data_IF_490529656297
#
_entry.id   IF_490529656297
#
_cell.length_a   1.000
_cell.length_b   1.000
_cell.length_c   1.000
_cell.angle_alpha   90.00
_cell.angle_beta   90.00
_cell.angle_gamma   90.00
#
_symmetry.space_group_name_H-M   'P 1'
#
loop_
_entity.id
_entity.type
_entity.pdbx_description
1 polymer ?
#
# COMPACT_ATOMS: atom_id res chain seq x y z
N UNK A 1 -7.91 -23.74 -8.41
CA UNK A 1 -8.46 -22.14 -8.08
C UNK A 1 -9.12 -21.90 -9.55
N UNK A 2 -10.32 -21.74 -9.07
CA UNK A 2 -11.37 -21.40 -10.09
C UNK A 2 -11.11 -19.70 -9.76
N UNK A 3 -10.51 -19.07 -11.61
CA UNK A 3 -10.33 -17.53 -11.38
C UNK A 3 -11.44 -16.70 -11.73
N UNK A 4 -12.39 -17.10 -12.10
CA UNK A 4 -14.25 -16.68 -12.14
C UNK A 4 -14.54 -16.63 -11.03
N UNK A 5 -14.71 -17.47 -10.47
CA UNK A 5 -15.01 -17.12 -8.52
C UNK A 5 -14.16 -16.08 -7.90
N UNK A 6 -12.85 -15.96 -8.36
CA UNK A 6 -11.79 -14.99 -7.67
C UNK A 6 -12.30 -13.76 -7.92
N UNK A 7 -12.55 -13.72 -9.08
CA UNK A 7 -13.11 -12.26 -9.66
C UNK A 7 -14.40 -11.59 -9.10
N UNK A 8 -15.31 -12.66 -9.00
CA UNK A 8 -16.82 -12.83 -8.38
C UNK A 8 -16.47 -12.30 -7.14
N UNK A 9 -15.45 -13.13 -5.87
CA UNK A 9 -15.77 -12.31 -4.95
C UNK A 9 -14.76 -11.10 -4.74
N UNK A 10 -13.76 -10.37 -5.64
CA UNK A 10 -13.31 -9.02 -5.89
C UNK A 10 -14.17 -8.23 -5.95
N UNK A 11 -15.05 -8.35 -7.30
CA UNK A 11 -16.10 -7.42 -7.62
C UNK A 11 -17.33 -6.91 -6.36
N UNK A 12 -17.93 -8.69 -6.04
CA UNK A 12 -18.48 -8.07 -4.82
C UNK A 12 -18.76 -7.78 -4.10
N UNK A 13 -16.76 -7.57 -3.21
CA UNK A 13 -16.58 -6.68 -2.03
C UNK A 13 -16.68 -5.63 -2.69
N UNK A 14 -15.85 -5.19 -3.51
CA UNK A 14 -15.71 -3.36 -4.01
C UNK A 14 -17.12 -3.18 -4.53
N UNK A 15 -18.27 -3.67 -4.86
CA UNK A 15 -19.21 -2.78 -5.20
C UNK A 15 -20.35 -3.15 -4.23
N UNK A 16 -20.71 -3.97 -3.48
CA UNK A 16 -21.59 -3.90 -2.65
C UNK A 16 -21.20 -4.57 -1.13
N UNK A 17 -20.25 -3.04 -0.58
CA UNK A 17 -19.69 -3.46 0.48
C UNK A 17 -20.40 -2.93 1.88
N UNK A 18 -20.98 -4.17 2.09
CA UNK A 18 -21.71 -4.04 3.56
C UNK A 18 -21.57 -5.57 4.53
N UNK A 19 -21.74 -5.10 5.76
CA UNK A 19 -21.84 -6.59 6.56
C UNK A 19 -21.71 -7.77 6.18
N UNK A 20 -22.78 -7.43 5.92
CA UNK A 20 -23.78 -8.74 5.34
C UNK A 20 -23.14 -9.80 3.97
N UNK A 21 -21.97 -8.92 3.40
CA UNK A 21 -21.85 -9.12 2.13
C UNK A 21 -20.14 -9.60 2.51
N UNK A 22 -19.75 -8.65 3.57
CA UNK A 22 -18.50 -9.77 4.65
C UNK A 22 -18.95 -10.60 5.42
N UNK A 23 -19.78 -10.96 5.54
CA UNK A 23 -20.20 -11.77 6.89
C UNK A 23 -20.34 -13.21 5.92
N UNK A 24 -20.73 -13.28 4.64
CA UNK A 24 -21.11 -14.05 3.12
C UNK A 24 -19.90 -14.80 3.33
N UNK A 25 -18.88 -13.81 2.70
CA UNK A 25 -17.29 -13.96 2.40
C UNK A 25 -16.63 -14.95 3.34
N UNK A 26 -17.19 -14.43 4.33
CA UNK A 26 -15.93 -15.24 6.03
C UNK A 26 -16.69 -16.58 6.32
N UNK A 27 -17.60 -16.93 6.24
CA UNK A 27 -17.99 -18.18 5.93
C UNK A 27 -18.37 -18.99 4.92
N UNK A 28 -17.86 -18.71 4.04
CA UNK A 28 -17.11 -19.28 2.48
C UNK A 28 -16.39 -20.43 3.02
N UNK A 29 -16.21 -21.63 2.97
CA UNK A 29 -15.01 -22.36 2.74
C UNK A 29 -13.96 -22.49 2.59
N UNK A 30 -14.18 -21.21 1.24
CA UNK A 30 -12.77 -20.45 0.79
C UNK A 30 -12.13 -19.72 1.51
N UNK A 31 -12.52 -19.37 2.60
CA UNK A 31 -11.85 -18.23 3.52
C UNK A 31 -11.20 -18.63 4.25
N UNK A 32 -9.10 -18.83 3.28
CA UNK A 32 -8.49 -20.01 3.78
C UNK A 32 -6.97 -18.63 3.45
N UNK A 33 -6.54 -18.89 4.33
CA UNK A 33 -5.13 -18.45 4.54
C UNK A 33 -4.20 -18.03 2.96
N UNK A 34 -4.37 -19.33 2.38
CA UNK A 34 -4.03 -20.04 1.25
C UNK A 34 -4.70 -19.40 0.25
N UNK A 35 -5.38 -19.02 0.12
CA UNK A 35 -6.77 -18.37 -1.01
C UNK A 35 -5.83 -16.99 -1.20
N UNK A 36 -6.22 -16.47 0.39
CA UNK A 36 -5.41 -14.59 0.83
C UNK A 36 -4.24 -14.57 0.16
N UNK A 37 -3.35 -15.35 0.28
CA UNK A 37 -2.00 -15.52 -0.45
C UNK A 37 -1.64 -15.68 -1.79
N UNK A 38 -2.51 -16.35 -1.82
CA UNK A 38 -2.52 -16.86 -3.88
C UNK A 38 -3.12 -15.68 -4.26
N UNK A 39 -3.98 -14.54 -3.47
CA UNK A 39 -4.76 -13.85 -4.31
C UNK A 39 -3.17 -12.37 -4.37
N UNK A 40 -2.79 -12.21 -3.55
CA UNK A 40 -1.97 -11.29 -3.52
C UNK A 40 -0.83 -11.50 -4.16
N UNK A 41 -0.22 -12.94 -4.05
CA UNK A 41 1.01 -13.37 -4.92
C UNK A 41 0.42 -12.68 -6.51
N UNK A 42 -0.44 -13.17 -7.23
CA UNK A 42 -1.41 -13.13 -8.39
C UNK A 42 -1.63 -11.34 -8.72
N UNK A 43 -1.78 -10.40 -7.50
CA UNK A 43 -1.75 -9.16 -7.64
C UNK A 43 0.03 -8.44 -7.58
N UNK A 44 0.55 -9.36 -6.72
CA UNK A 44 2.04 -8.64 -6.74
C UNK A 44 2.87 -8.90 -8.33
N UNK A 45 2.38 -10.15 -8.96
CA UNK A 45 2.98 -9.87 -10.16
C UNK A 45 2.34 -9.01 -11.36
N UNK A 46 0.97 -9.12 -10.98
CA UNK A 46 0.56 -7.80 -12.06
C UNK A 46 1.11 -6.40 -11.94
N UNK A 47 1.20 -6.58 -10.80
CA UNK A 47 1.80 -4.93 -10.26
C UNK A 47 3.34 -5.06 -10.65
N UNK A 48 4.32 -5.84 -10.38
CA UNK A 48 5.33 -6.54 -11.25
C UNK A 48 5.42 -5.79 -12.41
N UNK A 49 4.44 -6.66 -12.84
CA UNK A 49 4.45 -6.25 -14.17
C UNK A 49 4.24 -4.92 -14.73
N UNK A 50 3.22 -4.58 -14.47
CA UNK A 50 2.66 -2.89 -14.96
C UNK A 50 4.10 -1.91 -14.28
N UNK A 51 4.83 -1.94 -12.99
CA UNK A 51 6.21 -1.22 -12.61
C UNK A 51 7.32 -1.70 -13.62
N UNK A 52 7.34 -2.69 -13.98
CA UNK A 52 8.45 -3.05 -14.87
C UNK A 52 7.96 -1.95 -16.24
N UNK A 53 7.08 -2.11 -16.53
CA UNK A 53 6.62 -0.96 -17.71
C UNK A 53 7.01 0.45 -17.29
N UNK A 54 6.44 0.78 -16.86
CA UNK A 54 6.83 2.23 -15.99
C UNK A 54 8.23 2.50 -16.03
N UNK A 55 8.90 1.65 -15.54
CA UNK A 55 10.56 1.56 -15.39
C UNK A 55 11.16 1.80 -16.54
N UNK A 56 10.84 1.22 -17.65
CA UNK A 56 10.97 1.28 -19.02
C UNK A 56 10.42 2.81 -19.24
N UNK A 57 9.34 3.27 -19.18
CA UNK A 57 8.98 4.40 -19.80
C UNK A 57 10.15 5.45 -18.60
N UNK A 58 10.13 5.32 -17.45
CA UNK A 58 10.85 6.79 -16.57
C UNK A 58 12.43 6.74 -17.17
N UNK A 59 13.30 5.52 -17.24
CA UNK A 59 14.38 5.79 -17.57
C UNK A 59 14.36 7.04 -19.24
N UNK A 60 13.92 7.19 -20.01
CA UNK A 60 14.11 7.34 -21.16
C UNK A 60 13.34 8.99 -20.02
N UNK A 61 12.48 9.02 -19.35
CA UNK A 61 12.36 10.44 -18.60
C UNK A 61 13.35 11.24 -17.60
N UNK A 62 14.00 9.95 -17.05
CA UNK A 62 14.97 10.35 -16.30
C UNK A 62 16.37 11.13 -16.84
N UNK A 63 16.71 9.85 -18.45
CA UNK A 63 17.60 10.72 -19.27
C UNK A 63 17.37 12.54 -19.73
N UNK A 64 16.36 12.45 -19.94
CA UNK A 64 15.80 13.80 -19.96
C UNK A 64 15.75 15.11 -19.47
N UNK A 65 15.87 14.35 -17.91
CA UNK A 65 15.47 15.15 -16.95
C UNK A 65 17.15 15.14 -16.19
N UNK A 66 17.83 14.43 -16.73
CA UNK A 66 19.48 14.49 -16.35
C UNK A 66 20.21 15.80 -17.51
N UNK A 67 19.60 15.86 -18.59
CA UNK A 67 20.16 16.68 -19.49
C UNK A 67 19.76 18.18 -19.01
N UNK A 68 18.60 18.19 -18.82
CA UNK A 68 17.68 19.67 -17.98
C UNK A 68 18.18 20.07 -17.14
N UNK A 69 18.76 18.90 -16.25
CA UNK A 69 19.91 19.65 -14.90
C UNK A 69 21.00 19.95 -15.17
N UNK A 70 21.67 19.45 -16.35
CA UNK A 70 23.02 19.80 -16.59
C UNK A 70 23.06 20.99 -17.66
N UNK A 71 22.15 21.04 -17.91
CA UNK A 71 21.91 22.89 -19.09
C UNK A 71 21.61 23.65 -18.38
N UNK A 72 21.23 23.47 -16.80
CA UNK A 72 20.23 25.35 -15.90
C UNK A 72 21.57 24.76 -15.28
N UNK A 73 22.58 26.13 -15.46
CA UNK A 73 23.57 26.33 -14.81
C UNK A 73 23.56 26.65 -13.02
N UNK A 74 22.37 27.21 -12.74
CA UNK A 74 22.24 27.53 -11.05
C UNK A 74 21.93 26.51 -10.53
N UNK A 75 22.02 25.32 -10.79
CA UNK A 75 21.84 24.04 -9.85
C UNK A 75 22.63 23.20 -9.32
N UNK A 76 23.16 23.41 -8.16
CA UNK A 76 24.34 23.09 -7.57
C UNK A 76 24.82 21.68 -8.09
N UNK A 77 26.16 21.65 -8.52
CA UNK A 77 26.19 20.23 -8.87
C UNK A 77 26.07 18.82 -7.61
N UNK A 78 26.41 19.18 -6.44
CA UNK A 78 25.90 18.05 -5.36
C UNK A 78 24.31 17.75 -5.45
N UNK A 79 23.32 19.16 -5.89
CA UNK A 79 22.01 18.47 -5.44
C UNK A 79 21.59 18.25 -6.69
N UNK A 80 22.46 17.80 -7.48
CA UNK A 80 21.71 17.13 -9.22
C UNK A 80 22.24 15.81 -9.15
N UNK A 81 23.45 15.13 -8.15
CA UNK A 81 23.71 14.06 -7.89
C UNK A 81 23.13 13.20 -6.91
N UNK A 82 22.48 14.10 -5.75
CA UNK A 82 21.71 13.26 -4.85
C UNK A 82 20.33 13.20 -5.46
N UNK A 83 19.97 13.92 -6.62
CA UNK A 83 18.41 13.76 -7.17
C UNK A 83 18.66 12.76 -7.78
N UNK A 84 19.74 12.37 -8.79
CA UNK A 84 19.61 11.59 -9.88
C UNK A 84 19.36 10.24 -9.30
N UNK A 85 19.95 9.58 -8.81
CA UNK A 85 19.45 7.88 -7.48
C UNK A 85 18.36 7.99 -7.03
N UNK A 86 17.91 9.13 -6.66
CA UNK A 86 16.42 9.33 -6.47
C UNK A 86 15.10 8.82 -6.94
N UNK A 87 15.28 9.87 -8.25
CA UNK A 87 14.04 10.02 -9.34
C UNK A 87 13.75 8.48 -9.99
N UNK A 88 14.64 7.64 -10.09
CA UNK A 88 13.96 6.51 -10.59
C UNK A 88 13.22 5.58 -9.50
N UNK A 89 13.78 5.92 -7.92
CA UNK A 89 13.11 5.50 -6.96
C UNK A 89 11.70 5.99 -6.74
N UNK A 90 11.59 7.43 -6.66
CA UNK A 90 10.53 8.19 -6.76
C UNK A 90 9.29 8.29 -8.33
N UNK A 91 10.11 7.49 -8.93
CA UNK A 91 9.25 7.38 -10.01
C UNK A 91 8.48 5.55 -10.38
N UNK A 92 8.63 5.03 -8.99
CA UNK A 92 8.23 3.79 -9.03
C UNK A 92 9.15 2.33 -10.07
N UNK A 93 10.26 2.97 -10.05
CA UNK A 93 11.26 1.72 -10.76
C UNK A 93 11.24 0.40 -9.89
N UNK A 94 10.04 -0.18 -9.64
CA UNK A 94 9.63 -1.07 -9.04
C UNK A 94 10.56 -2.41 -9.43
N UNK A 95 11.46 -2.97 -8.40
CA UNK A 95 12.09 -3.88 -8.68
C UNK A 95 11.64 -5.56 -8.79
N UNK A 96 11.53 -6.48 -9.45
CA UNK A 96 11.14 -7.73 -9.47
C UNK A 96 10.91 -8.30 -8.06
N UNK A 97 11.47 -7.72 -6.74
CA UNK A 97 11.23 -7.93 -5.27
C UNK A 97 9.88 -7.83 -4.86
N UNK A 98 9.12 -7.13 -5.79
CA UNK A 98 7.66 -6.60 -5.69
C UNK A 98 6.73 -8.07 -5.49
N UNK A 99 7.06 -9.05 -6.39
CA UNK A 99 6.51 -10.15 -6.26
C UNK A 99 6.60 -11.01 -5.11
N UNK A 100 7.21 -10.97 -4.16
CA UNK A 100 7.87 -11.69 -3.21
C UNK A 100 7.26 -10.76 -1.86
N UNK A 101 7.58 -9.67 -2.35
CA UNK A 101 7.65 -8.91 -0.81
C UNK A 101 6.03 -8.51 -0.52
N UNK A 102 5.33 -8.10 -1.77
CA UNK A 102 4.08 -8.24 -1.69
C UNK A 102 2.93 -9.51 -0.68
N UNK A 103 3.01 -10.87 -0.57
CA UNK A 103 2.13 -11.73 0.22
C UNK A 103 3.15 -10.95 1.54
N UNK A 104 4.17 -10.96 1.70
CA UNK A 104 4.92 -10.86 3.17
C UNK A 104 4.62 -9.78 3.50
N UNK A 105 4.38 -8.64 3.08
CA UNK A 105 3.93 -6.80 3.50
C UNK A 105 2.71 -7.13 3.84
N UNK A 106 1.95 -8.01 3.29
CA UNK A 106 0.33 -8.18 3.26
C UNK A 106 0.20 -8.42 4.77
N UNK A 107 0.83 -10.38 4.84
CA UNK A 107 0.83 -10.79 5.96
C UNK A 107 1.66 -10.08 7.18
N UNK A 108 2.54 -9.32 7.10
CA UNK A 108 2.77 -8.29 8.24
C UNK A 108 1.37 -7.60 8.61
N UNK A 109 0.95 -6.69 8.02
CA UNK A 109 0.48 -5.55 7.82
C UNK A 109 -1.17 -6.01 8.65
N UNK A 110 -1.57 -7.62 8.19
CA UNK A 110 -2.46 -8.40 8.60
C UNK A 110 -2.48 -8.21 9.47
N UNK A 111 -1.22 -8.88 9.89
CA UNK A 111 -0.99 -9.29 11.68
C UNK A 111 -0.73 -8.22 12.79
N UNK A 112 -0.54 -7.18 12.22
CA UNK A 112 -0.47 -5.91 12.90
C UNK A 112 -1.95 -5.54 13.19
N UNK A 113 -2.88 -5.86 11.90
CA UNK A 113 -4.02 -5.46 12.42
C UNK A 113 -5.17 -6.96 12.98
N UNK A 114 -4.65 -8.04 13.06
CA UNK A 114 -4.85 -8.93 14.15
C UNK A 114 -4.69 -8.45 15.44
N UNK A 115 -3.51 -8.54 15.88
CA UNK A 115 -3.06 -8.00 17.06
C UNK A 115 -3.97 -7.43 18.05
N UNK A 116 -4.07 -6.28 17.42
CA UNK A 116 -4.46 -5.14 17.40
C UNK A 116 -6.20 -5.09 17.95
N UNK A 117 -7.15 -5.95 16.90
CA UNK A 117 -8.37 -6.64 17.08
C UNK A 117 -8.53 -7.43 18.39
N UNK A 118 -7.14 -8.32 18.18
CA UNK A 118 -7.36 -8.91 19.50
C UNK A 118 -7.04 -8.32 20.39
N UNK A 119 -6.33 -7.61 21.19
CA UNK A 119 -6.22 -6.86 22.17
C UNK A 119 -7.54 -5.96 22.12
N UNK A 120 -8.08 -5.71 21.76
CA UNK A 120 -9.49 -5.29 21.71
C UNK A 120 -10.87 -5.82 22.27
N UNK A 121 -10.40 -7.29 22.27
CA UNK A 121 -11.47 -8.14 22.58
C UNK A 121 -11.73 -9.38 21.72
N UNK A 122 -11.49 -8.92 20.19
CA UNK A 122 -11.91 -9.55 19.15
C UNK A 122 -11.41 -11.25 19.09
N UNK A 123 -12.41 -11.95 18.46
CA UNK A 123 -12.32 -13.13 18.15
C UNK A 123 -11.90 -13.60 17.21
N UNK A 124 -11.36 -13.19 15.97
CA UNK A 124 -11.24 -13.87 14.94
C UNK A 124 -10.29 -14.70 14.53
N UNK A 125 -10.46 -15.24 13.57
CA UNK A 125 -9.27 -16.18 13.09
C UNK A 125 -8.14 -15.51 12.04
N UNK A 126 -7.22 -15.76 11.99
CA UNK A 126 -6.23 -14.71 10.94
C UNK A 126 -6.52 -15.19 9.48
N UNK A 127 -6.48 -16.36 9.17
CA UNK A 127 -6.32 -16.97 8.10
C UNK A 127 -7.85 -16.64 7.06
N UNK A 128 -8.73 -16.34 7.91
CA UNK A 128 -10.35 -15.91 7.43
C UNK A 128 -9.92 -14.35 7.25
N UNK A 129 -9.49 -14.12 8.28
CA UNK A 129 -9.31 -12.07 8.02
C UNK A 129 -8.60 -11.86 6.90
N UNK A 130 -7.14 -12.54 7.03
CA UNK A 130 -6.20 -12.58 5.91
C UNK A 130 -7.23 -12.76 4.45
N UNK A 131 -8.18 -13.53 4.21
CA UNK A 131 -8.78 -13.84 3.00
C UNK A 131 -10.24 -12.70 2.93
N UNK A 132 -10.39 -11.91 3.86
CA UNK A 132 -11.39 -11.17 3.91
C UNK A 132 -10.62 -9.53 2.90
N UNK A 133 -9.54 -9.54 3.94
CA UNK A 133 -8.82 -7.91 3.30
C UNK A 133 -7.81 -8.74 2.07
N UNK A 134 -7.38 -9.33 1.89
CA UNK A 134 -7.21 -9.87 0.36
C UNK A 134 -8.40 -9.22 -0.81
N UNK A 135 -9.39 -10.07 0.10
CA UNK A 135 -10.62 -10.20 -1.46
C UNK A 135 -10.88 -8.45 -2.21
N UNK A 136 -10.11 -7.88 -1.30
CA UNK A 136 -10.87 -6.14 -2.03
C UNK A 136 -8.94 -5.57 -1.86
N UNK A 137 -7.79 -5.66 -1.07
CA UNK A 137 -6.25 -5.32 -1.60
C UNK A 137 -5.86 -5.62 -2.74
N UNK A 138 -5.82 -7.18 -2.81
CA UNK A 138 -5.67 -7.20 -4.34
C UNK A 138 -6.23 -6.58 -5.05
N UNK A 139 -7.24 -6.38 -5.49
CA UNK A 139 -7.64 -5.76 -6.60
C UNK A 139 -7.93 -4.31 -6.87
N UNK A 140 -7.65 -3.66 -5.52
CA UNK A 140 -7.28 -2.35 -5.10
C UNK A 140 -5.63 -2.21 -5.49
N UNK A 141 -4.97 -2.98 -5.14
CA UNK A 141 -3.26 -2.61 -5.56
C UNK A 141 -3.21 -2.84 -6.81
N UNK A 142 -3.89 -3.30 -7.96
CA UNK A 142 -3.59 -3.37 -9.22
C UNK A 142 -4.40 -2.82 -9.84
N UNK A 143 -5.24 -1.69 -9.03
CA UNK A 143 -6.11 -0.38 -9.62
C UNK A 143 -5.21 0.99 -9.32
N UNK A 144 -4.50 0.42 -8.05
CA UNK A 144 -3.72 1.68 -7.61
C UNK A 144 -2.34 1.93 -8.97
N UNK A 145 -1.93 0.74 -9.09
CA UNK A 145 -0.04 0.78 -10.25
C UNK A 145 -1.22 1.42 -11.49
N UNK A 146 -2.58 0.69 -11.76
CA UNK A 146 -2.81 1.40 -13.40
C UNK A 146 -3.41 3.05 -12.79
N UNK A 147 -3.51 3.52 -11.97
CA UNK A 147 -3.93 4.96 -11.93
C UNK A 147 -2.67 5.60 -11.44
N UNK A 148 -1.63 4.96 -11.37
CA UNK A 148 -0.25 5.73 -11.11
C UNK A 148 0.14 6.11 -12.72
N UNK A 149 -0.11 5.47 -13.86
CA UNK A 149 0.14 5.83 -14.91
C UNK A 149 -0.90 6.76 -15.90
N UNK A 150 -1.53 7.60 -14.96
CA UNK A 150 -2.20 9.15 -15.14
C UNK A 150 -1.61 10.06 -14.54
N UNK A 151 -0.80 11.24 -14.85
CA UNK A 151 -0.35 11.84 -13.70
C UNK A 151 -1.38 13.67 -13.55
N UNK A 152 -1.04 13.85 -12.61
CA UNK A 152 -2.08 14.81 -11.99
C UNK A 152 -3.49 13.58 -11.68
N UNK A 153 -4.54 13.17 -12.30
CA UNK A 153 -5.43 12.59 -11.78
C UNK A 153 -4.95 10.89 -11.15
N UNK A 154 -3.77 10.62 -10.86
CA UNK A 154 -3.09 9.63 -10.08
C UNK A 154 -3.77 10.30 -8.77
N UNK A 155 -3.40 11.29 -8.13
CA UNK A 155 -3.54 11.78 -7.10
C UNK A 155 -4.79 11.52 -5.82
N UNK A 156 -5.81 12.19 -6.75
CA UNK A 156 -7.03 11.87 -6.40
C UNK A 156 -7.73 11.38 -6.38
N UNK A 157 -7.52 9.99 -7.41
CA UNK A 157 -8.15 8.96 -7.26
C UNK A 157 -7.61 7.81 -6.53
N UNK A 158 -5.72 8.21 -6.09
CA UNK A 158 -5.10 7.18 -5.43
C UNK A 158 -5.81 7.90 -3.89
N UNK A 159 -6.39 8.93 -3.48
CA UNK A 159 -6.59 9.85 -2.02
C UNK A 159 -7.88 9.21 -2.16
N UNK A 160 -9.48 8.84 -2.91
CA UNK A 160 -10.51 7.95 -2.87
C UNK A 160 -10.29 6.46 -2.70
N UNK A 161 -9.17 6.04 -3.38
CA UNK A 161 -8.87 4.58 -3.10
C UNK A 161 -8.51 3.78 -1.70
N UNK A 162 -7.97 5.47 -0.82
CA UNK A 162 -7.23 4.84 0.11
C UNK A 162 -8.31 5.01 0.79
N UNK A 163 -9.17 6.09 1.39
CA UNK A 163 -10.01 6.06 1.88
C UNK A 163 -11.07 5.13 2.30
N UNK A 164 -11.01 4.33 0.69
CA UNK A 164 -12.31 3.59 0.27
C UNK A 164 -11.81 2.10 0.98
N UNK A 165 -10.45 1.91 0.94
CA UNK A 165 -10.01 0.64 1.09
C UNK A 165 -9.53 0.88 3.29
N UNK A 166 -9.72 1.36 3.95
CA UNK A 166 -10.32 2.35 5.22
C UNK A 166 -11.84 1.73 5.21
N UNK A 167 -12.48 2.23 4.75
CA UNK A 167 -13.75 1.74 5.03
C UNK A 167 -14.13 0.15 4.35
N UNK A 168 -13.41 -0.56 3.88
CA UNK A 168 -13.58 -1.74 3.67
C UNK A 168 -12.73 -2.86 4.60
N UNK A 169 -11.64 -2.69 4.97
CA UNK A 169 -10.94 -2.85 5.99
C UNK A 169 -11.68 -2.69 7.48
N UNK A 170 -12.39 -1.65 7.84
CA UNK A 170 -13.04 -1.50 8.65
C UNK A 170 -14.42 -2.63 8.57
N UNK A 171 -15.09 -2.26 7.99
CA UNK A 171 -16.16 -3.37 7.56
C UNK A 171 -15.66 -5.00 7.49
N UNK A 172 -14.63 -5.31 7.45
CA UNK A 172 -13.52 -6.33 7.46
C UNK A 172 -13.25 -6.86 9.17
N UNK A 173 -12.89 -5.67 9.70
CA UNK A 173 -12.18 -5.70 10.91
C UNK A 173 -13.25 -6.40 12.23
N UNK A 174 -14.50 -5.43 11.44
CA UNK A 174 -15.53 -5.30 12.57
C UNK A 174 -16.45 -6.63 12.24
N UNK A 175 -17.02 -7.17 11.29
CA UNK A 175 -17.20 -8.44 11.00
C UNK A 175 -16.49 -10.31 11.74
N UNK A 176 -15.49 -9.51 11.05
CA UNK A 176 -14.10 -10.84 11.06
C UNK A 176 -13.91 -11.09 12.96
N UNK A 177 -14.02 -9.81 13.72
CA UNK A 177 -13.50 -10.13 15.17
C UNK A 177 -14.83 -9.44 15.98
N UNK A 178 -16.19 -9.92 14.97
CA UNK A 178 -16.91 -9.64 16.06
C UNK A 178 -17.11 -8.36 16.78
N UNK A 179 -16.27 -7.25 16.26
CA UNK A 179 -16.16 -6.03 17.17
C UNK A 179 -17.56 -4.74 17.23
N UNK A 180 -17.44 -3.92 18.26
CA UNK A 180 -18.13 -2.68 18.03
C UNK A 180 -17.49 -2.01 17.04
N UNK A 181 -18.88 -1.19 16.62
CA UNK A 181 -18.51 -0.17 15.19
C UNK A 181 -17.03 0.68 15.60
N UNK A 182 -16.92 1.52 17.23
CA UNK A 182 -15.94 1.99 17.95
C UNK A 182 -14.70 1.40 17.60
N UNK A 183 -14.71 0.05 18.39
CA UNK A 183 -13.09 -0.84 18.90
C UNK A 183 -13.08 -1.27 17.15
N UNK A 184 -13.48 -1.78 16.39
CA UNK A 184 -13.23 -1.76 14.97
C UNK A 184 -12.58 -0.59 14.21
N UNK A 185 -12.99 0.58 14.52
CA UNK A 185 -12.62 1.65 13.76
C UNK A 185 -11.36 2.22 14.48
N UNK A 186 -10.78 1.84 15.75
CA UNK A 186 -9.69 2.18 16.69
C UNK A 186 -8.68 1.24 15.84
N UNK A 187 -9.35 0.06 15.85
CA UNK A 187 -7.97 -1.35 14.95
C UNK A 187 -7.74 -0.69 13.73
N UNK A 188 -8.42 -0.03 12.58
CA UNK A 188 -7.92 0.36 11.76
C UNK A 188 -7.09 2.19 11.69
N UNK A 189 -7.93 2.57 12.78
CA UNK A 189 -6.95 3.71 12.26
C UNK A 189 -5.62 3.76 13.42
N UNK A 190 -5.35 2.95 14.00
CA UNK A 190 -4.15 2.90 15.23
C UNK A 190 -3.11 2.82 14.42
N UNK A 191 -2.41 2.03 13.21
CA UNK A 191 -1.13 1.96 12.62
C UNK A 191 -1.37 3.08 11.42
N UNK A 192 -2.49 3.21 11.52
CA UNK A 192 -2.11 4.89 10.75
C UNK A 192 -1.05 5.83 11.18
N UNK A 193 -2.28 6.12 12.43
CA UNK A 193 -1.76 7.03 13.58
C UNK A 193 -0.35 6.58 14.01
N UNK A 194 0.36 5.56 14.22
CA UNK A 194 1.38 5.33 14.70
C UNK A 194 2.59 5.50 13.37
N UNK A 195 2.11 5.01 11.83
CA UNK A 195 2.61 5.42 10.87
C UNK A 195 2.98 6.86 10.63
N UNK A 196 1.89 8.01 11.20
CA UNK A 196 1.78 9.08 10.74
C UNK A 196 2.77 9.75 11.86
N UNK A 197 2.30 9.07 13.27
CA UNK A 197 3.76 9.72 14.35
C UNK A 197 5.25 9.17 13.38
N UNK A 198 5.33 8.18 13.04
CA UNK A 198 6.36 7.74 12.72
C UNK A 198 6.98 8.39 11.96
N UNK A 199 6.60 8.99 10.70
CA UNK A 199 6.71 10.18 9.49
C UNK A 199 7.12 11.30 10.36
N UNK A 200 6.34 12.11 11.35
CA UNK A 200 6.64 13.06 11.70
C UNK A 200 7.86 12.84 12.58
N UNK A 201 8.26 12.03 13.26
CA UNK A 201 9.52 12.07 14.29
C UNK A 201 10.51 11.70 13.22
N UNK A 202 10.85 10.69 11.81
CA UNK A 202 11.34 10.71 11.08
C UNK A 202 12.22 12.07 10.43
N UNK A 203 10.55 13.08 9.86
CA UNK A 203 11.19 14.24 9.23
C UNK A 203 11.93 15.80 10.56
N UNK A 204 11.52 15.41 11.59
CA UNK A 204 12.40 16.28 12.41
C UNK A 204 13.61 15.77 12.87
N UNK A 205 13.83 14.31 13.56
CA UNK A 205 14.83 13.83 12.81
C UNK A 205 15.96 13.78 11.90
N UNK A 206 15.75 13.65 11.00
CA UNK A 206 16.26 14.32 9.22
C UNK A 206 16.61 15.65 9.34
N UNK A 207 15.79 16.87 9.50
CA UNK A 207 15.71 17.89 9.87
C UNK A 207 16.76 18.62 11.18
N UNK A 208 16.71 18.00 11.87
CA UNK A 208 18.15 18.13 12.75
C UNK A 208 19.40 17.76 12.53
N UNK A 209 19.45 16.89 12.18
CA UNK A 209 20.65 16.67 11.06
C UNK A 209 21.33 17.39 10.06
N UNK A 210 20.39 17.82 8.98
CA UNK A 210 20.49 18.42 8.51
C UNK A 210 21.23 19.90 8.59
N UNK A 211 20.33 20.52 9.89
CA UNK A 211 21.11 21.33 10.55
C UNK A 211 22.33 21.71 11.29
N UNK A 212 22.68 20.49 11.70
CA UNK A 212 23.65 20.34 12.30
C UNK A 212 25.01 20.12 11.76
N UNK A 213 24.39 19.39 10.18
CA UNK A 213 25.96 19.35 9.26
C UNK A 213 25.99 20.64 8.81
N UNK A 214 25.23 21.67 8.52
CA UNK A 214 24.84 23.17 7.74
C UNK A 214 25.73 23.90 8.97
N UNK A 215 25.59 23.38 10.11
CA UNK A 215 26.13 24.45 11.29
C UNK A 215 27.88 24.10 11.65
N UNK A 216 28.14 23.10 11.40
CA UNK A 216 29.58 22.86 11.49
C UNK A 216 30.87 23.25 10.31
N UNK A 217 30.15 24.04 9.19
CA UNK A 217 30.67 25.01 8.27
C UNK A 217 30.66 26.43 8.80
N UNK A 218 31.02 27.27 9.75
CA UNK A 218 30.27 28.08 10.27
C UNK A 218 32.34 28.08 11.11
N UNK A 219 33.24 29.13 10.48
CA UNK A 219 34.53 29.06 10.72
C UNK A 219 35.03 28.83 12.44
#
# INVERSE_FOLDING_TARGET
MDFSTMFNTWLKVLTNPREETFQEELDSPRATLTNALIWMFLAGVVVALFSFLVSLTSLNSAAAMEEMLRENPDIPPEFAQMMTPMMPMMMGAGSVLSVILTPIVFLIGTGIYYLIAMLMGGKGDFGRYSYLLASFQAPLAIARTLVGFVPLLGVCISLAIFFYELFLSYLATKVAFNLSSGRALVVVLTPILLFILAMVCLFFFILSLALAANGSTAP
#
